data_IF_829343620925
#
_entry.id   IF_829343620925
#
_cell.length_a   1.000
_cell.length_b   1.000
_cell.length_c   1.000
_cell.angle_alpha   90.00
_cell.angle_beta   90.00
_cell.angle_gamma   90.00
#
_symmetry.space_group_name_H-M   'P 1'
#
loop_
_entity.id
_entity.type
_entity.pdbx_description
1 polymer ?
#
# COMPACT_ATOMS: atom_id res chain seq x y z
N UNK A 1 -5.10 13.66 -8.59
CA UNK A 1 -5.14 12.76 -7.04
C UNK A 1 -6.34 13.55 -6.40
N UNK A 2 -6.93 12.55 -5.70
CA UNK A 2 -8.23 13.31 -5.16
C UNK A 2 -7.68 13.46 -3.54
N UNK A 3 -6.77 13.17 -3.51
CA UNK A 3 -5.92 13.28 -2.26
C UNK A 3 -5.33 14.87 -2.25
N UNK A 4 -5.18 15.60 -3.17
CA UNK A 4 -4.06 16.63 -2.77
C UNK A 4 -4.14 17.44 -4.12
N UNK A 5 -5.04 17.09 -5.42
CA UNK A 5 -5.66 17.69 -6.21
C UNK A 5 -4.47 17.61 -7.95
N UNK A 6 -3.36 17.41 -7.24
CA UNK A 6 -2.36 17.44 -8.13
C UNK A 6 -2.51 16.30 -9.49
N UNK A 7 -2.31 16.33 -11.01
CA UNK A 7 -2.43 15.98 -11.99
C UNK A 7 -1.36 14.72 -11.61
N UNK A 8 -1.81 13.61 -11.50
CA UNK A 8 -0.66 12.69 -11.78
C UNK A 8 -0.84 11.06 -12.46
N UNK A 9 -0.44 10.65 -13.12
CA UNK A 9 -0.18 9.46 -14.34
C UNK A 9 -0.13 8.55 -13.80
N UNK A 10 -0.43 7.57 -14.83
CA UNK A 10 -1.21 6.27 -14.34
C UNK A 10 0.19 5.68 -13.05
N UNK A 11 1.12 5.00 -13.50
CA UNK A 11 2.08 4.44 -12.20
C UNK A 11 2.79 5.64 -10.91
N UNK A 12 2.74 6.76 -11.38
CA UNK A 12 2.98 7.59 -10.07
C UNK A 12 1.59 8.00 -9.11
N UNK A 13 0.61 7.57 -9.55
CA UNK A 13 -0.44 7.16 -8.48
C UNK A 13 -0.40 6.64 -7.50
N UNK A 14 0.46 5.32 -6.97
CA UNK A 14 0.72 4.42 -6.85
C UNK A 14 1.61 4.98 -5.29
N UNK A 15 2.99 5.56 -5.99
CA UNK A 15 3.80 6.39 -5.22
C UNK A 15 3.18 7.53 -4.36
N UNK A 16 2.19 8.49 -5.28
CA UNK A 16 1.54 9.67 -4.18
C UNK A 16 0.21 9.60 -3.52
N UNK A 17 -0.28 8.76 -3.05
CA UNK A 17 -1.05 8.87 -2.14
C UNK A 17 -1.23 8.43 -0.75
N UNK A 18 -0.87 7.35 -0.03
CA UNK A 18 -1.26 6.55 0.76
C UNK A 18 0.12 6.73 2.11
N UNK A 19 1.01 6.36 1.82
CA UNK A 19 2.22 6.20 2.81
C UNK A 19 2.51 7.34 3.68
N UNK A 20 2.49 9.04 3.14
CA UNK A 20 2.35 9.92 3.94
C UNK A 20 1.55 10.24 4.58
N UNK A 21 0.32 10.27 4.12
CA UNK A 21 -1.24 10.71 4.50
C UNK A 21 -1.36 9.76 6.07
N UNK A 22 -1.10 8.68 5.70
CA UNK A 22 -1.59 7.31 6.40
C UNK A 22 -0.72 7.02 7.83
N UNK A 23 0.70 8.18 7.03
CA UNK A 23 1.56 8.22 8.83
C UNK A 23 1.87 9.58 9.06
N UNK A 24 0.76 10.57 9.25
CA UNK A 24 0.73 11.60 9.73
C UNK A 24 1.99 12.86 8.96
N UNK A 25 2.46 12.50 7.84
CA UNK A 25 2.67 13.49 6.93
C UNK A 25 1.89 14.67 6.92
N UNK A 26 1.34 15.58 7.29
CA UNK A 26 1.30 16.39 6.94
C UNK A 26 1.46 17.23 6.01
N UNK A 27 1.24 16.90 4.24
CA UNK A 27 1.27 17.57 3.66
C UNK A 27 -0.14 18.89 3.39
N UNK A 28 0.65 19.77 3.36
CA UNK A 28 -0.52 21.28 3.47
C UNK A 28 -1.45 21.44 2.54
N UNK A 29 -0.90 20.20 1.48
CA UNK A 29 -1.79 19.79 0.15
C UNK A 29 -3.29 19.05 0.05
N UNK A 30 -3.30 18.33 1.79
CA UNK A 30 -4.13 17.46 1.68
C UNK A 30 -5.56 17.87 1.52
N UNK A 31 -6.32 17.95 0.85
CA UNK A 31 -7.72 18.01 0.45
C UNK A 31 -8.57 17.48 0.89
N UNK A 32 -8.56 16.27 0.60
CA UNK A 32 -9.69 15.25 0.98
C UNK A 32 -8.82 14.10 2.18
N UNK A 33 -9.65 13.38 3.45
CA UNK A 33 -9.35 13.10 3.85
C UNK A 33 -8.64 11.75 3.52
N UNK A 34 -7.81 10.83 4.17
CA UNK A 34 -7.18 9.44 3.55
C UNK A 34 -8.47 8.55 4.75
N UNK A 35 -8.52 7.47 4.21
CA UNK A 35 -9.33 6.46 5.37
C UNK A 35 -8.32 5.92 6.04
N UNK A 36 -8.58 5.94 7.50
CA UNK A 36 -7.46 5.18 8.77
C UNK A 36 -7.81 3.78 8.64
N UNK A 37 -8.98 3.52 8.05
CA UNK A 37 -9.13 1.77 8.10
C UNK A 37 -8.66 1.43 6.59
N UNK A 38 -7.85 0.95 6.12
CA UNK A 38 -7.19 0.02 5.03
C UNK A 38 -7.45 0.58 3.95
N UNK A 39 -6.58 2.06 3.47
CA UNK A 39 -6.94 3.20 3.08
C UNK A 39 -6.26 2.46 0.93
N UNK A 40 -6.74 2.63 0.37
CA UNK A 40 -6.52 2.45 -1.17
C UNK A 40 -5.62 2.56 -1.36
N UNK A 41 -4.77 2.36 -2.15
CA UNK A 41 -3.16 1.96 -2.44
C UNK A 41 -3.22 3.17 -3.55
N UNK A 42 -4.18 3.89 -4.45
CA UNK A 42 -4.22 4.44 -5.26
C UNK A 42 -4.96 6.18 -4.93
N UNK A 43 -6.49 5.67 -4.22
CA UNK A 43 -6.67 7.10 -3.84
C UNK A 43 -7.37 7.34 -2.38
N UNK A 44 -6.81 6.78 -1.55
CA UNK A 44 -6.81 6.84 -0.04
C UNK A 44 -8.01 6.50 0.13
N UNK A 45 -9.28 6.36 -0.44
CA UNK A 45 -10.50 6.33 -0.01
C UNK A 45 -10.59 4.67 0.48
N UNK A 46 -12.09 4.12 0.69
CA UNK A 46 -12.05 2.21 0.82
C UNK A 46 -12.61 1.98 -0.43
N UNK A 47 -11.54 1.32 -1.19
CA UNK A 47 -11.90 0.74 -2.25
C UNK A 47 -11.36 -1.06 -2.22
N UNK A 48 -12.26 -1.81 -2.81
CA UNK A 48 -11.72 -3.22 -2.80
C UNK A 48 -10.59 -3.49 -3.94
N UNK A 49 -9.66 -4.56 -3.25
CA UNK A 49 -8.82 -4.82 -3.91
C UNK A 49 -8.39 -6.45 -4.01
N UNK A 50 -8.16 -6.88 -5.09
CA UNK A 50 -7.94 -8.03 -5.51
C UNK A 50 -6.62 -8.45 -6.45
N UNK A 51 -6.28 -9.80 -6.25
CA UNK A 51 -5.55 -9.69 -7.79
C UNK A 51 -5.71 -10.46 -9.12
N UNK A 52 -5.64 -10.42 -10.17
CA UNK A 52 -6.17 -10.77 -11.32
C UNK A 52 -4.89 -11.20 -12.21
N UNK A 53 -4.84 -12.61 -12.78
CA UNK A 53 -3.65 -12.44 -13.87
C UNK A 53 -2.47 -11.92 -13.35
N UNK A 54 -1.67 -11.63 -12.56
CA UNK A 54 -0.88 -11.57 -11.60
C UNK A 54 -0.70 -10.08 -11.70
N UNK A 55 -2.27 -9.40 -11.61
CA UNK A 55 -2.21 -7.75 -11.86
C UNK A 55 -2.70 -7.56 -10.61
N UNK A 56 -2.70 -6.22 -10.19
CA UNK A 56 -3.82 -5.57 -9.16
C UNK A 56 -4.95 -5.21 -9.86
N UNK A 57 -6.31 -5.59 -8.65
CA UNK A 57 -7.15 -5.36 -9.95
C UNK A 57 -8.09 -4.72 -9.09
N UNK A 58 -8.68 -3.35 -8.91
CA UNK A 58 -9.44 -2.88 -7.95
C UNK A 58 -10.81 -1.56 -8.19
N UNK A 59 -11.93 -1.94 -7.57
CA UNK A 59 -13.25 -0.79 -8.28
C UNK A 59 -12.71 0.61 -7.79
N UNK A 60 -11.62 1.02 -7.84
CA UNK A 60 -11.26 2.28 -7.35
C UNK A 60 -11.18 2.91 -9.00
N UNK A 61 -12.11 4.36 -8.62
CA UNK A 61 -11.86 5.29 -10.51
C UNK A 61 -10.32 5.76 -10.58
N UNK A 62 -9.85 5.30 -9.71
CA UNK A 62 -8.49 6.52 -9.77
C UNK A 62 -7.48 5.22 -10.62
N UNK A 63 -7.78 3.66 -10.25
CA UNK A 63 -6.90 2.41 -10.34
C UNK A 63 -6.55 2.27 -11.88
N UNK A 64 -5.04 1.75 -11.91
CA UNK A 64 -4.46 1.88 -13.02
C UNK A 64 -4.07 -0.27 -12.93
N UNK A 65 -3.91 -0.64 -14.35
CA UNK A 65 -3.68 -1.64 -14.08
C UNK A 65 -2.10 -1.76 -14.04
N UNK A 66 -1.39 -2.76 -13.13
CA UNK A 66 0.05 -3.09 -13.43
C UNK A 66 0.50 -4.29 -13.26
N UNK A 67 1.82 -4.78 -13.07
CA UNK A 67 2.15 -6.09 -12.92
C UNK A 67 3.05 -6.26 -11.37
N UNK A 68 2.12 -6.96 -10.28
CA UNK A 68 2.64 -7.05 -9.19
C UNK A 68 4.33 -7.24 -9.20
N UNK A 69 4.71 -7.91 -10.05
CA UNK A 69 5.88 -8.70 -10.00
C UNK A 69 6.77 -7.34 -10.57
N UNK A 70 6.84 -6.61 -11.25
CA UNK A 70 7.21 -5.40 -11.51
C UNK A 70 7.54 -4.27 -10.58
N UNK A 71 5.61 -3.94 -9.93
CA UNK A 71 5.55 -3.11 -8.74
C UNK A 71 6.37 -3.37 -7.41
N UNK A 72 6.51 -4.68 -7.18
CA UNK A 72 6.99 -4.56 -5.93
C UNK A 72 8.88 -4.67 -5.83
N UNK A 73 9.36 -4.44 -7.25
CA UNK A 73 10.72 -3.79 -6.91
C UNK A 73 11.17 -2.52 -6.58
N UNK A 74 11.81 -2.03 -5.62
CA UNK A 74 12.51 -0.74 -5.43
C UNK A 74 13.19 -0.23 -6.86
N UNK A 75 13.06 1.05 -7.34
CA UNK A 75 13.70 1.74 -7.98
C UNK A 75 13.87 3.13 -7.94
N UNK A 76 15.03 3.71 -7.83
CA UNK A 76 15.07 5.25 -7.36
C UNK A 76 14.44 5.94 -8.16
N UNK A 77 14.07 5.53 -9.55
CA UNK A 77 12.94 6.83 -10.02
C UNK A 77 11.08 6.39 -9.42
N UNK A 78 11.05 5.10 -9.09
CA UNK A 78 9.94 4.24 -8.48
C UNK A 78 10.22 3.85 -7.19
N UNK A 79 10.00 4.76 -6.04
CA UNK A 79 10.32 4.01 -4.30
C UNK A 79 9.25 3.01 -4.01
N UNK A 80 8.22 3.63 -4.64
CA UNK A 80 6.72 2.39 -4.05
C UNK A 80 6.67 1.00 -4.87
N UNK A 81 6.78 0.23 -3.71
CA UNK A 81 6.69 -1.03 -3.60
C UNK A 81 5.08 -1.40 -3.16
N UNK A 82 4.24 -0.41 -2.76
CA UNK A 82 2.81 -1.08 -2.29
C UNK A 82 1.97 -2.01 -3.51
N UNK A 83 2.03 -2.87 -3.28
CA UNK A 83 0.89 -4.24 -4.15
C UNK A 83 0.22 -4.71 -3.27
N UNK A 84 -0.96 -4.96 -3.73
CA UNK A 84 -1.61 -6.32 -2.81
C UNK A 84 -0.98 -7.50 -2.63
N UNK A 85 -1.13 -8.04 -1.34
CA UNK A 85 -0.91 -8.88 -1.18
C UNK A 85 -1.96 -10.00 -0.60
N UNK A 86 -1.59 -11.20 -0.74
CA UNK A 86 -2.90 -12.19 0.43
C UNK A 86 -2.25 -12.57 1.69
N UNK A 87 -3.27 -12.04 2.14
CA UNK A 87 -2.41 -12.55 3.64
C UNK A 87 -2.30 -14.28 3.79
N UNK A 88 -1.52 -14.51 4.35
CA UNK A 88 -0.68 -15.81 4.98
C UNK A 88 -1.59 -17.10 6.04
N UNK A 89 -2.28 -15.66 6.88
CA UNK A 89 -2.90 -16.50 7.69
C UNK A 89 -3.61 -17.36 7.08
N UNK A 90 -4.16 -19.11 7.42
CA UNK A 90 -4.78 -19.90 7.33
C UNK A 90 -5.95 -19.47 7.87
N UNK A 91 -6.81 -19.53 6.28
CA UNK A 91 -8.31 -19.54 6.83
C UNK A 91 -8.65 -17.78 6.34
N UNK A 92 -7.92 -16.82 6.08
CA UNK A 92 -8.19 -15.46 6.28
C UNK A 92 -8.33 -15.01 4.90
N UNK A 93 -7.17 -15.58 3.83
CA UNK A 93 -7.85 -14.84 2.06
C UNK A 93 -8.32 -13.65 2.16
N UNK A 94 -7.52 -12.69 3.02
CA UNK A 94 -8.03 -10.95 2.37
C UNK A 94 -6.76 -10.88 1.59
N UNK A 95 -6.98 -9.59 0.96
CA UNK A 95 -5.77 -9.35 -0.21
C UNK A 95 -6.12 -7.87 0.53
N UNK A 96 -4.99 -7.00 0.92
CA UNK A 96 -4.52 -5.74 1.47
C UNK A 96 -3.47 -5.09 0.80
N UNK A 97 -3.63 -3.89 0.48
CA UNK A 97 -2.13 -3.61 0.05
C UNK A 97 -0.94 -3.39 1.21
N UNK A 98 0.04 -3.63 0.73
CA UNK A 98 1.32 -4.02 1.45
C UNK A 98 1.30 -2.75 2.37
N UNK A 99 1.31 -1.79 2.61
CA UNK A 99 1.66 -1.13 3.51
C UNK A 99 0.21 -0.61 4.36
N UNK A 100 -1.01 -1.93 4.49
CA UNK A 100 -2.06 -1.51 5.10
C UNK A 100 -1.57 -3.18 6.10
N UNK A 101 -0.99 -3.95 5.86
CA UNK A 101 -0.65 -5.21 6.42
C UNK A 101 -0.63 -5.60 8.22
N UNK A 102 0.10 -4.36 8.44
CA UNK A 102 0.71 -4.83 9.52
C UNK A 102 -0.62 -3.94 10.72
N UNK A 103 -0.79 -3.06 9.82
CA UNK A 103 -2.65 -2.94 10.89
C UNK A 103 -3.96 -4.22 10.61
N UNK A 104 -3.72 -4.74 9.36
CA UNK A 104 -4.36 -6.21 9.22
C UNK A 104 -3.64 -7.20 10.00
N UNK A 105 -2.76 -7.57 10.05
CA UNK A 105 -2.26 -8.38 11.18
C UNK A 105 -2.47 -8.55 12.37
N UNK A 106 -2.37 -7.01 13.11
CA UNK A 106 -2.10 -6.37 14.27
C UNK A 106 -3.99 -6.73 14.66
N UNK A 107 -4.93 -6.21 13.76
CA UNK A 107 -6.23 -5.81 14.56
C UNK A 107 -6.78 -7.63 14.14
N UNK A 108 -6.51 -8.37 13.11
CA UNK A 108 -7.39 -9.62 12.77
C UNK A 108 -6.45 -11.02 13.32
N UNK A 109 -5.24 -10.70 13.38
CA UNK A 109 -4.43 -11.75 13.73
C UNK A 109 -3.51 -11.37 14.87
N UNK A 110 -4.19 -11.34 16.40
CA UNK A 110 -3.00 -11.04 17.38
C UNK A 110 -2.15 -12.23 17.77
N UNK A 111 -1.18 -11.63 17.91
CA UNK A 111 0.47 -12.48 18.09
C UNK A 111 0.82 -13.66 16.89
N UNK A 112 0.76 -13.04 15.79
CA UNK A 112 0.55 -13.19 14.47
C UNK A 112 2.36 -13.52 14.34
N UNK A 113 3.09 -12.77 14.67
CA UNK A 113 4.23 -12.68 14.57
C UNK A 113 4.87 -14.34 14.57
N UNK A 114 4.67 -15.05 15.76
CA UNK A 114 5.30 -16.19 15.54
C UNK A 114 4.59 -17.13 14.67
N UNK A 115 3.23 -17.16 13.96
CA UNK A 115 2.57 -17.88 13.22
C UNK A 115 2.99 -17.77 11.82
N UNK A 116 3.87 -16.89 11.08
CA UNK A 116 3.48 -16.35 9.61
C UNK A 116 5.74 -16.96 9.75
N UNK A 117 5.92 -16.70 8.10
CA UNK A 117 7.32 -16.85 7.44
C UNK A 117 8.02 -16.15 7.57
N UNK A 118 9.35 -16.02 8.09
CA UNK A 118 9.99 -14.31 7.97
C UNK A 118 10.64 -14.33 6.62
N UNK A 119 10.10 -14.35 5.56
CA UNK A 119 9.53 -14.26 4.52
C UNK A 119 8.11 -13.48 4.52
N UNK A 120 7.10 -13.47 4.51
CA UNK A 120 6.40 -12.80 4.36
C UNK A 120 6.24 -12.06 5.55
N UNK A 121 6.84 -12.09 6.05
CA UNK A 121 6.99 -10.17 7.45
C UNK A 121 7.70 -9.62 6.68
N UNK A 122 8.86 -10.27 5.74
CA UNK A 122 9.75 -9.24 4.76
C UNK A 122 9.55 -8.56 3.17
N UNK A 123 8.15 -9.53 3.22
CA UNK A 123 7.39 -9.34 1.86
C UNK A 123 6.92 -8.02 2.09
N UNK A 124 5.91 -7.69 3.29
CA UNK A 124 4.72 -6.56 3.86
C UNK A 124 6.02 -5.79 4.47
N UNK A 125 6.93 -5.46 4.58
CA UNK A 125 8.30 -5.03 5.44
C UNK A 125 8.36 -3.71 4.61
N UNK A 126 8.02 -2.30 4.93
CA UNK A 126 8.60 -0.98 4.19
C UNK A 126 9.60 -0.84 4.76
N UNK A 127 10.79 -0.73 3.58
CA UNK A 127 12.08 -0.56 3.98
C UNK A 127 12.44 0.67 3.87
N UNK A 128 14.11 0.88 4.71
CA UNK A 128 14.08 2.18 4.70
C UNK A 128 14.61 3.04 3.70
N UNK A 129 15.02 2.21 2.61
CA UNK A 129 14.96 3.07 1.26
C UNK A 129 13.91 3.50 0.66
N UNK A 130 12.66 2.93 0.41
CA UNK A 130 11.38 3.42 0.27
C UNK A 130 11.13 4.55 1.01
N UNK A 131 11.32 4.68 2.65
CA UNK A 131 10.90 5.46 3.43
C UNK A 131 11.75 6.61 2.79
N UNK A 132 12.62 6.73 2.31
CA UNK A 132 13.62 8.08 1.84
C UNK A 132 13.25 8.42 0.59
N UNK A 133 12.83 7.36 -0.29
CA UNK A 133 12.61 7.52 -1.56
C UNK A 133 10.67 7.97 -1.23
N UNK A 134 10.06 7.87 -0.75
CA UNK A 134 9.04 8.32 -0.69
C UNK A 134 9.15 9.92 0.02
N UNK A 135 10.31 10.29 1.16
CA UNK A 135 10.23 11.17 1.49
C UNK A 135 9.51 10.88 3.16
N UNK A 136 9.57 9.37 3.65
CA UNK A 136 8.57 9.72 4.73
C UNK A 136 9.59 9.23 6.06
N UNK A 137 9.23 9.78 7.48
CA UNK A 137 10.06 9.59 8.83
C UNK A 137 11.02 8.13 8.30
N UNK A 138 11.61 7.73 9.02
CA UNK A 138 12.45 6.49 9.23
C UNK A 138 11.80 6.20 10.52
N UNK A 139 11.43 4.52 10.76
CA UNK A 139 11.08 3.82 11.78
C UNK A 139 12.35 2.97 12.09
#
# INVERSE_FOLDING_TARGET
>A
CRVCGKAVKGPDRQQHVILKASRGVSEASVRVPVSTSYPCGTCGGTCSISIKNKKADSDCPSAYPFLITTAKKFLPTRPCTNVPVLCAMQNCKQIHWKYNFRQHMEERHPGWEDLISDDFVEEIRISSQEQLGLRIPLQ
#
